data_IF_328319706296
#
_entry.id   IF_328319706296
#
_cell.length_a   1.000
_cell.length_b   1.000
_cell.length_c   1.000
_cell.angle_alpha   90.00
_cell.angle_beta   90.00
_cell.angle_gamma   90.00
#
_symmetry.space_group_name_H-M   'P 1'
#
loop_
_entity.id
_entity.type
_entity.pdbx_description
1 polymer ?
#
# COMPACT_ATOMS: atom_id res chain seq x y z
N UNK A 1 -26.92 -28.08 15.85
CA UNK A 1 -26.14 -29.14 15.21
C UNK A 1 -26.38 -29.05 14.18
N UNK A 2 -25.25 -28.87 12.84
CA UNK A 2 -23.96 -28.44 13.00
C UNK A 2 -23.67 -28.63 11.56
N UNK A 3 -23.69 -27.52 10.70
CA UNK A 3 -23.53 -27.68 9.25
C UNK A 3 -23.18 -26.19 8.66
N UNK A 4 -22.30 -25.73 9.40
CA UNK A 4 -21.17 -24.73 9.34
C UNK A 4 -19.82 -24.60 8.43
N UNK A 5 -19.42 -23.84 8.15
CA UNK A 5 -17.76 -24.42 7.39
C UNK A 5 -17.24 -25.58 5.92
N UNK A 6 -17.86 -25.49 5.31
CA UNK A 6 -17.31 -25.41 3.57
C UNK A 6 -17.39 -25.13 2.68
N UNK A 7 -18.20 -23.88 2.64
CA UNK A 7 -18.29 -22.75 1.40
C UNK A 7 -17.27 -21.47 1.60
N UNK A 8 -16.40 -20.94 2.64
CA UNK A 8 -15.74 -19.88 2.48
C UNK A 8 -14.24 -20.51 2.27
N UNK A 9 -13.70 -21.77 1.79
CA UNK A 9 -12.36 -22.24 0.47
C UNK A 9 -12.70 -21.57 -0.97
N UNK A 10 -12.50 -19.89 -0.97
CA UNK A 10 -12.35 -18.93 -1.71
C UNK A 10 -10.93 -18.38 -1.28
N UNK A 11 -9.73 -19.35 -2.00
CA UNK A 11 -9.14 -18.62 -2.05
C UNK A 11 -8.52 -16.76 -2.20
N UNK A 12 -8.68 -15.72 -1.49
CA UNK A 12 -8.37 -14.74 -1.96
C UNK A 12 -6.82 -14.89 -3.08
N UNK A 13 -7.09 -14.32 -3.88
CA UNK A 13 -6.19 -14.15 -4.93
C UNK A 13 -5.84 -12.86 -4.71
N UNK A 14 -5.19 -12.60 -3.79
CA UNK A 14 -4.47 -11.21 -4.52
C UNK A 14 -3.68 -10.99 -5.20
N UNK A 15 -4.44 -10.60 -6.64
CA UNK A 15 -3.85 -9.85 -7.49
C UNK A 15 -2.71 -9.49 -7.38
N UNK A 16 -1.19 -10.19 -6.89
CA UNK A 16 0.05 -9.38 -7.18
C UNK A 16 0.12 -8.96 -8.53
N UNK A 17 -0.68 -7.66 -8.64
CA UNK A 17 0.22 -7.01 -10.25
C UNK A 17 1.50 -6.71 -9.90
N UNK A 18 2.04 -7.55 -10.96
CA UNK A 18 3.71 -7.60 -11.33
C UNK A 18 3.89 -6.21 -11.75
N UNK A 19 4.41 -5.09 -10.67
CA UNK A 19 4.31 -3.72 -11.26
C UNK A 19 5.33 -4.20 -11.88
N UNK A 20 5.69 -3.74 -13.42
CA UNK A 20 6.51 -3.97 -14.67
C UNK A 20 7.16 -2.52 -14.70
N UNK A 21 8.23 -2.12 -13.74
CA UNK A 21 8.74 -0.51 -13.37
C UNK A 21 9.31 -0.44 -12.23
N UNK A 22 10.57 0.83 -12.23
CA UNK A 22 10.89 1.09 -10.66
C UNK A 22 9.73 2.16 -9.78
N UNK A 23 8.10 1.95 -10.71
CA UNK A 23 7.23 2.91 -9.65
C UNK A 23 6.04 2.07 -9.53
N UNK A 24 6.37 2.19 -8.09
CA UNK A 24 4.90 1.61 -7.59
C UNK A 24 3.40 2.70 -7.06
N UNK A 25 2.37 2.22 -8.10
CA UNK A 25 1.27 3.81 -8.21
C UNK A 25 0.75 3.29 -7.08
N UNK A 26 0.25 4.36 -6.16
CA UNK A 26 -0.82 4.58 -5.37
C UNK A 26 -2.08 5.15 -5.17
N UNK A 27 -3.16 5.20 -5.63
CA UNK A 27 -4.19 5.84 -5.74
C UNK A 27 -5.10 6.23 -4.29
N UNK A 28 -4.99 7.50 -3.96
CA UNK A 28 -5.55 7.75 -2.66
C UNK A 28 -7.11 9.08 -3.07
N UNK A 29 -8.05 9.28 -2.02
CA UNK A 29 -8.74 10.06 -2.17
C UNK A 29 -8.71 10.69 -0.85
N UNK A 30 -8.46 12.07 -0.87
CA UNK A 30 -8.45 13.39 0.70
C UNK A 30 -9.77 13.12 1.13
N UNK A 31 -9.80 13.01 2.57
CA UNK A 31 -11.11 12.94 3.08
C UNK A 31 -11.92 14.35 3.29
N UNK A 32 -11.30 15.33 3.40
CA UNK A 32 -11.36 16.99 3.47
C UNK A 32 -12.28 16.97 1.99
N UNK A 33 -11.70 17.33 1.01
CA UNK A 33 -11.83 17.67 -0.10
C UNK A 33 -12.71 17.08 -1.37
N UNK A 34 -12.08 15.36 -1.17
CA UNK A 34 -12.56 14.35 -2.16
C UNK A 34 -11.36 14.24 -3.25
N UNK A 35 -10.63 15.29 -3.38
CA UNK A 35 -9.64 14.97 -4.74
C UNK A 35 -9.30 13.38 -4.68
N UNK A 36 -9.07 13.27 -5.72
CA UNK A 36 -8.14 11.89 -6.38
C UNK A 36 -6.84 12.20 -6.91
N UNK A 37 -5.77 11.39 -5.97
CA UNK A 37 -4.58 12.04 -6.33
C UNK A 37 -3.71 10.38 -6.32
N UNK A 38 -3.23 10.38 -7.53
CA UNK A 38 -2.20 9.30 -8.11
C UNK A 38 -0.58 9.83 -7.22
N UNK A 39 -0.17 8.95 -6.93
CA UNK A 39 1.41 8.61 -5.90
C UNK A 39 2.20 7.80 -6.84
N UNK A 40 3.03 8.32 -7.73
CA UNK A 40 4.58 7.09 -8.36
C UNK A 40 5.24 6.92 -6.89
N UNK A 41 5.61 6.44 -6.66
CA UNK A 41 6.89 5.92 -5.22
C UNK A 41 7.47 5.33 -6.19
N UNK A 42 8.70 5.50 -6.39
CA UNK A 42 9.74 4.79 -6.60
C UNK A 42 10.60 3.92 -5.81
N UNK A 43 10.88 3.19 -6.10
CA UNK A 43 10.98 1.42 -5.10
C UNK A 43 12.53 1.82 -4.58
N UNK A 44 13.09 2.75 -5.27
CA UNK A 44 14.54 2.48 -5.37
C UNK A 44 15.37 3.67 -4.32
N UNK A 45 14.04 4.72 -4.47
CA UNK A 45 14.57 6.37 -3.67
C UNK A 45 13.56 6.90 -2.54
N UNK A 46 12.43 5.76 -2.52
CA UNK A 46 11.26 6.38 -1.99
C UNK A 46 11.32 5.52 -0.97
N UNK A 47 11.61 4.65 -0.55
CA UNK A 47 11.31 3.20 0.04
C UNK A 47 12.55 2.81 1.24
N UNK A 48 12.77 2.89 2.29
CA UNK A 48 13.24 2.87 3.05
C UNK A 48 13.25 1.17 3.52
N UNK A 49 14.99 0.78 3.20
CA UNK A 49 15.30 -1.12 4.31
C UNK A 49 15.37 -0.88 5.28
N UNK A 50 14.56 -1.87 5.61
CA UNK A 50 14.90 -2.27 7.50
C UNK A 50 16.02 -3.09 7.99
N UNK A 51 17.07 -3.40 6.72
CA UNK A 51 17.58 -4.26 7.31
C UNK A 51 17.73 -5.99 7.75
N UNK A 52 16.83 -6.33 7.28
CA UNK A 52 15.79 -7.27 7.93
C UNK A 52 17.23 -8.21 7.60
N UNK A 53 17.74 -9.52 8.63
CA UNK A 53 18.66 -10.66 8.68
C UNK A 53 17.99 -11.72 7.52
N UNK A 54 18.96 -12.72 7.16
CA UNK A 54 18.17 -13.51 5.99
C UNK A 54 17.53 -14.45 6.86
N UNK A 55 16.33 -14.93 7.00
CA UNK A 55 15.62 -15.40 7.74
C UNK A 55 14.87 -14.73 8.16
N UNK A 56 14.67 -13.80 9.00
CA UNK A 56 13.73 -12.74 9.22
C UNK A 56 12.27 -13.06 8.49
N UNK A 57 11.36 -12.86 8.92
CA UNK A 57 10.09 -12.78 8.69
C UNK A 57 9.18 -11.79 9.02
N UNK A 58 8.73 -11.08 7.73
CA UNK A 58 8.18 -9.75 8.15
C UNK A 58 8.44 -9.09 6.74
N UNK A 59 8.35 -7.32 7.34
CA UNK A 59 8.85 -6.29 6.60
C UNK A 59 10.61 -6.38 6.26
N UNK A 60 10.58 -6.48 5.02
CA UNK A 60 11.82 -5.89 4.62
C UNK A 60 12.07 -4.61 4.25
N UNK A 61 11.06 -3.78 3.92
CA UNK A 61 11.13 -2.10 3.17
C UNK A 61 10.08 -1.64 3.85
N UNK A 62 10.47 0.07 4.08
CA UNK A 62 8.85 0.89 4.35
C UNK A 62 8.94 1.93 3.92
N UNK A 63 7.83 2.40 3.36
CA UNK A 63 7.11 3.73 2.83
C UNK A 63 6.69 4.52 3.82
N UNK A 64 6.98 5.67 3.79
CA UNK A 64 6.57 6.77 4.76
C UNK A 64 6.55 8.14 3.64
N UNK A 65 5.06 8.00 3.35
CA UNK A 65 5.05 9.64 2.25
C UNK A 65 4.16 10.39 2.81
N UNK A 66 4.18 12.07 3.04
CA UNK A 66 3.06 12.69 2.87
C UNK A 66 3.01 13.32 1.25
N UNK A 67 1.65 13.70 1.49
CA UNK A 67 0.58 13.49 0.29
C UNK A 67 -0.23 15.05 0.49
N UNK A 68 0.53 16.27 -0.58
CA UNK A 68 -0.37 17.94 -0.20
C UNK A 68 -1.24 17.45 -1.25
N UNK A 69 -2.58 17.70 -1.10
CA UNK A 69 -3.57 17.99 -2.09
C UNK A 69 -3.45 19.41 -2.85
N UNK A 70 -4.17 19.47 -3.97
CA UNK A 70 -3.70 19.96 -4.46
C UNK A 70 -4.57 21.19 -4.68
N UNK A 71 -5.99 20.61 -4.56
CA UNK A 71 -7.05 21.17 -4.61
C UNK A 71 -7.63 22.19 -2.76
N UNK A 72 -7.09 21.35 -2.04
CA UNK A 72 -6.96 21.39 -0.21
C UNK A 72 -5.80 21.19 -0.12
N UNK A 73 -5.06 22.07 0.80
CA UNK A 73 -4.08 22.11 1.38
C UNK A 73 -3.71 21.01 2.50
N UNK A 74 -4.57 19.82 2.69
CA UNK A 74 -4.95 18.83 3.57
C UNK A 74 -3.37 18.07 3.51
N UNK A 75 -2.64 17.89 4.07
CA UNK A 75 -1.95 16.46 4.07
C UNK A 75 -2.42 15.07 4.40
N UNK A 76 -2.34 14.48 3.53
CA UNK A 76 -2.45 13.09 3.76
C UNK A 76 -0.86 12.17 4.52
N UNK A 77 -1.11 11.26 4.93
CA UNK A 77 0.02 10.31 5.05
C UNK A 77 -0.14 8.94 5.07
N UNK A 78 0.66 8.30 3.75
CA UNK A 78 1.33 6.99 3.85
C UNK A 78 2.06 6.24 4.42
N UNK A 79 1.41 4.89 5.20
CA UNK A 79 2.68 4.49 5.56
C UNK A 79 2.52 2.71 5.30
N UNK A 80 3.45 2.36 4.42
CA UNK A 80 3.32 1.18 3.90
C UNK A 80 4.44 0.14 3.89
N UNK A 81 4.21 -1.04 4.42
CA UNK A 81 5.47 -2.07 4.83
C UNK A 81 5.44 -2.93 3.27
N UNK A 82 6.80 -3.57 3.39
CA UNK A 82 6.62 -4.68 1.76
C UNK A 82 7.99 -5.56 2.49
N UNK A 83 7.39 -7.13 1.78
CA UNK A 83 8.10 -7.93 1.86
C UNK A 83 9.53 -7.68 1.25
N UNK A 84 10.53 -8.75 1.15
CA UNK A 84 11.43 -8.83 0.04
C UNK A 84 11.29 -8.98 -1.18
N UNK A 85 10.34 -9.37 -1.48
CA UNK A 85 9.96 -9.26 -3.45
C UNK A 85 8.84 -8.04 -3.37
N UNK A 86 8.85 -7.36 -2.42
CA UNK A 86 8.22 -5.64 -2.58
C UNK A 86 6.61 -6.06 -2.93
N UNK A 87 6.34 -7.69 -2.04
CA UNK A 87 4.78 -7.39 -2.07
C UNK A 87 3.86 -6.53 -0.73
N UNK A 88 3.12 -5.69 -0.81
CA UNK A 88 2.67 -4.92 0.69
C UNK A 88 2.30 -6.38 1.57
N UNK A 89 2.87 -5.80 2.85
CA UNK A 89 2.46 -6.20 3.77
C UNK A 89 1.19 -5.57 5.12
N UNK A 90 1.54 -4.72 4.65
CA UNK A 90 0.54 -3.54 5.57
C UNK A 90 0.39 -2.49 4.46
N UNK A 91 -0.83 -1.64 4.94
CA UNK A 91 -0.70 -0.04 4.38
C UNK A 91 -1.71 0.27 5.47
N UNK A 92 -1.29 1.65 5.66
CA UNK A 92 -2.06 2.67 6.53
C UNK A 92 -2.15 4.06 5.81
N UNK A 93 -3.25 4.74 6.11
CA UNK A 93 -3.35 5.68 5.48
C UNK A 93 -4.30 7.36 6.58
N UNK A 94 -3.70 8.12 6.54
CA UNK A 94 -4.21 9.18 7.69
C UNK A 94 -4.85 10.52 6.73
N UNK A 95 -5.72 10.82 7.25
CA UNK A 95 -5.91 12.41 6.21
C UNK A 95 -7.04 11.98 5.03
N UNK A 96 -7.06 10.78 4.33
CA UNK A 96 -7.69 9.86 3.02
C UNK A 96 -7.91 8.33 3.15
N UNK A 97 -7.79 7.85 2.08
CA UNK A 97 -8.51 6.77 1.84
C UNK A 97 -7.75 6.55 0.72
N UNK A 98 -7.20 5.06 0.65
CA UNK A 98 -6.74 4.23 -0.64
C UNK A 98 -8.27 3.90 -1.65
N UNK A 99 -7.71 4.31 -3.00
CA UNK A 99 -9.25 4.11 -4.03
C UNK A 99 -8.66 2.87 -4.61
N UNK A 100 -9.37 2.55 -5.63
CA UNK A 100 -9.15 1.47 -6.80
C UNK A 100 -8.61 2.33 -8.14
N UNK A 101 -7.20 1.51 -8.55
CA UNK A 101 -7.10 2.39 -9.74
C UNK A 101 -8.76 2.65 -10.57
N UNK A 102 -8.45 3.50 -11.08
CA UNK A 102 -9.73 3.84 -12.77
C UNK A 102 -9.20 3.55 -13.23
#
# INVERSE_FOLDING_TARGET
MGFWNKLFSGKEKTTSTRIKGDFIPFFVKCDKCGEEITVRINRRTDVQNLYADPGDEGAAYTLKKEILGKKCSHIMNIEIDFDRNYRMISQNISGGKFIAPQ
#
